data_IF_643306193593
#
_entry.id   IF_643306193593
#
_cell.length_a   1.000
_cell.length_b   1.000
_cell.length_c   1.000
_cell.angle_alpha   90.00
_cell.angle_beta   90.00
_cell.angle_gamma   90.00
#
_symmetry.space_group_name_H-M   'P 1'
#
loop_
_entity.id
_entity.type
_entity.pdbx_description
1 polymer ?
#
# COMPACT_ATOMS: atom_id res chain seq x y z
N UNK A 1 -36.25 -3.52 -21.38
CA UNK A 1 -35.71 -3.25 -20.38
C UNK A 1 -34.43 -4.12 -19.77
N UNK A 2 -33.02 -3.89 -20.68
CA UNK A 2 -32.05 -4.41 -20.57
C UNK A 2 -31.29 -3.71 -19.69
N UNK A 3 -31.25 -1.94 -19.68
CA UNK A 3 -29.92 -1.34 -19.71
C UNK A 3 -29.95 -1.02 -18.31
N UNK A 4 -30.52 -1.60 -17.29
CA UNK A 4 -29.93 -1.54 -16.08
C UNK A 4 -28.81 -2.46 -15.11
N UNK A 5 -28.95 -3.60 -15.80
CA UNK A 5 -27.81 -4.68 -15.75
C UNK A 5 -26.18 -4.69 -15.42
N UNK A 6 -25.95 -3.21 -16.65
CA UNK A 6 -23.71 -3.14 -16.32
C UNK A 6 -24.25 -2.13 -14.87
N UNK A 7 -25.02 -1.18 -15.05
CA UNK A 7 -24.97 -0.37 -13.38
C UNK A 7 -25.17 -1.29 -12.47
N UNK A 8 -25.81 -2.58 -12.27
CA UNK A 8 -25.93 -3.00 -11.17
C UNK A 8 -24.75 -4.31 -10.76
N UNK A 9 -24.26 -4.55 -12.14
CA UNK A 9 -23.22 -5.19 -11.57
C UNK A 9 -22.07 -4.39 -11.95
N UNK A 10 -21.63 -3.35 -11.89
CA UNK A 10 -20.66 -2.45 -11.35
C UNK A 10 -21.21 -1.82 -9.78
N UNK A 11 -22.09 -1.64 -9.43
CA UNK A 11 -22.69 -1.39 -7.86
C UNK A 11 -22.10 -2.50 -7.00
N UNK A 12 -22.66 -3.84 -7.66
CA UNK A 12 -22.37 -5.41 -7.01
C UNK A 12 -20.78 -5.58 -7.21
N UNK A 13 -19.67 -4.88 -7.87
CA UNK A 13 -18.85 -4.80 -7.82
C UNK A 13 -18.19 -4.15 -6.74
N UNK A 14 -18.23 -2.64 -6.92
CA UNK A 14 -18.21 -1.42 -6.25
C UNK A 14 -18.48 -1.88 -4.13
N UNK A 15 -19.29 -2.54 -4.31
CA UNK A 15 -19.76 -3.01 -2.89
C UNK A 15 -18.97 -4.71 -2.52
N UNK A 16 -18.37 -5.40 -3.10
CA UNK A 16 -17.52 -6.11 -3.12
C UNK A 16 -16.35 -5.44 -2.74
N UNK A 17 -16.17 -4.81 -3.21
CA UNK A 17 -14.59 -3.50 -3.47
C UNK A 17 -14.59 -3.57 -1.59
N UNK A 18 -15.05 -2.62 -1.29
CA UNK A 18 -15.57 -2.18 -0.47
C UNK A 18 -15.60 -3.06 0.35
N UNK A 19 -16.41 -4.14 1.21
CA UNK A 19 -16.05 -5.22 1.79
C UNK A 19 -15.08 -5.77 2.44
N UNK A 20 -14.20 -6.10 0.71
CA UNK A 20 -12.73 -6.26 0.79
C UNK A 20 -11.47 -5.34 1.65
N UNK A 21 -12.54 -4.09 0.88
CA UNK A 21 -11.15 -3.26 1.84
C UNK A 21 -11.76 -3.16 3.24
N UNK A 22 -12.45 -3.23 3.68
CA UNK A 22 -12.96 -3.04 4.85
C UNK A 22 -12.45 -4.36 5.99
N UNK A 23 -12.36 -5.45 5.33
CA UNK A 23 -11.70 -6.87 5.95
C UNK A 23 -10.40 -6.80 5.89
N UNK A 24 -9.58 -6.19 4.94
CA UNK A 24 -8.18 -5.80 4.59
C UNK A 24 -7.81 -4.73 6.29
N UNK A 25 -8.36 -3.96 6.02
CA UNK A 25 -8.68 -2.56 7.05
C UNK A 25 -8.63 -3.41 8.70
N UNK A 26 -9.43 -4.55 8.99
CA UNK A 26 -9.50 -5.20 10.30
C UNK A 26 -8.57 -6.07 10.06
N UNK A 27 -8.22 -6.81 9.46
CA UNK A 27 -7.37 -8.20 9.50
C UNK A 27 -6.03 -7.65 9.70
N UNK A 28 -5.49 -6.24 8.87
CA UNK A 28 -4.42 -5.40 9.19
C UNK A 28 -4.06 -4.94 10.70
N UNK A 29 -5.61 -4.60 11.05
CA UNK A 29 -5.30 -3.91 12.44
C UNK A 29 -4.96 -4.78 13.74
N UNK A 30 -5.62 -6.14 13.42
CA UNK A 30 -5.66 -7.33 14.43
C UNK A 30 -4.25 -7.91 14.35
N UNK A 31 -3.11 -8.34 12.99
CA UNK A 31 -2.35 -8.47 12.89
C UNK A 31 -1.35 -7.93 13.20
N UNK A 32 -1.89 -6.02 13.38
CA UNK A 32 -0.41 -4.85 13.77
C UNK A 32 -0.69 -4.89 15.00
N UNK A 33 -1.65 -5.31 16.21
CA UNK A 33 -2.06 -5.66 17.29
C UNK A 33 -1.25 -6.73 17.94
N UNK A 34 -1.63 -7.46 17.24
CA UNK A 34 -0.72 -9.24 17.47
C UNK A 34 0.53 -8.68 17.64
N UNK A 35 1.18 -8.15 16.79
CA UNK A 35 2.68 -7.96 16.49
C UNK A 35 3.31 -7.04 17.27
N UNK A 36 2.47 -6.08 17.82
CA UNK A 36 2.52 -5.14 18.88
C UNK A 36 2.87 -6.02 20.45
N UNK A 37 1.82 -6.87 20.64
CA UNK A 37 2.19 -7.44 21.98
C UNK A 37 3.14 -8.10 21.81
N UNK A 38 2.94 -9.65 20.66
CA UNK A 38 3.95 -10.41 21.33
C UNK A 38 5.36 -11.21 20.57
N UNK A 39 5.83 -10.05 19.88
CA UNK A 39 6.68 -10.22 18.84
C UNK A 39 7.33 -8.94 18.61
N UNK A 40 7.77 -8.04 18.99
CA UNK A 40 8.44 -6.74 19.11
C UNK A 40 9.95 -6.90 19.47
N UNK A 41 10.38 -7.81 19.75
CA UNK A 41 11.66 -8.22 20.45
C UNK A 41 12.30 -8.97 18.70
N UNK A 42 12.26 -9.24 17.89
CA UNK A 42 12.29 -9.57 16.61
C UNK A 42 11.99 -8.61 15.66
N UNK A 43 13.73 -8.69 14.74
CA UNK A 43 13.33 -7.42 14.26
C UNK A 43 12.49 -7.57 12.74
N UNK A 44 12.40 -8.95 12.12
CA UNK A 44 11.42 -9.07 10.96
C UNK A 44 10.25 -8.51 11.47
N UNK A 45 9.44 -9.03 11.97
CA UNK A 45 8.24 -8.47 12.86
C UNK A 45 7.91 -6.92 13.10
N UNK A 46 8.70 -6.31 13.87
CA UNK A 46 9.29 -5.23 14.07
C UNK A 46 9.05 -4.54 13.06
N UNK A 47 9.52 -4.32 11.69
CA UNK A 47 9.85 -4.20 10.34
C UNK A 47 8.56 -4.41 9.93
N UNK A 48 7.52 -5.70 10.16
CA UNK A 48 6.43 -5.75 9.86
C UNK A 48 5.37 -5.43 10.19
N UNK A 49 4.99 -4.62 11.09
CA UNK A 49 4.60 -4.49 12.35
C UNK A 49 4.37 -3.05 11.46
N UNK A 50 5.51 -1.92 11.18
CA UNK A 50 5.38 -1.19 10.41
C UNK A 50 4.64 -0.78 9.08
N UNK A 51 4.80 -1.88 8.34
CA UNK A 51 4.08 -2.28 6.96
C UNK A 51 2.61 -2.30 7.46
N UNK A 52 2.51 -2.90 8.47
CA UNK A 52 0.86 -3.07 8.81
C UNK A 52 0.30 -2.40 8.72
N UNK A 53 0.81 -0.88 9.88
CA UNK A 53 0.78 0.04 10.42
C UNK A 53 0.49 0.90 8.92
N UNK A 54 1.25 1.33 7.96
CA UNK A 54 0.86 1.74 7.55
C UNK A 54 -0.59 1.43 6.22
N UNK A 55 -0.94 0.24 6.12
CA UNK A 55 -1.38 -0.35 5.58
C UNK A 55 -2.89 -0.27 6.36
N UNK A 56 -2.97 -0.65 7.84
CA UNK A 56 -4.49 0.25 8.44
C UNK A 56 -4.82 1.21 8.49
N UNK A 57 -3.62 2.60 7.98
CA UNK A 57 -3.98 3.95 8.09
C UNK A 57 -4.15 4.27 6.36
N UNK A 58 -4.16 2.99 5.43
CA UNK A 58 -4.34 3.36 3.87
C UNK A 58 -6.13 3.20 3.68
N UNK A 59 -6.06 1.62 4.67
CA UNK A 59 -7.07 0.76 4.34
C UNK A 59 -8.25 1.20 4.95
N UNK A 60 -8.36 2.10 6.17
CA UNK A 60 -8.92 2.85 6.97
C UNK A 60 -9.98 3.69 6.38
N UNK A 61 -8.68 4.63 6.11
CA UNK A 61 -9.12 5.98 5.28
C UNK A 61 -9.61 5.46 3.64
N UNK A 62 -9.17 4.60 3.06
CA UNK A 62 -10.29 3.98 2.16
C UNK A 62 -11.17 3.63 2.24
N UNK A 63 -11.92 2.80 3.33
CA UNK A 63 -13.02 2.10 3.96
C UNK A 63 -14.18 3.49 4.66
N UNK A 64 -13.93 4.40 4.71
CA UNK A 64 -14.50 5.72 5.40
C UNK A 64 -14.81 6.44 4.38
N UNK A 65 -14.18 6.64 3.22
CA UNK A 65 -14.69 7.15 1.64
C UNK A 65 -15.95 6.30 1.13
N UNK A 66 -17.34 7.56 1.82
CA UNK A 66 -18.22 6.89 1.33
C UNK A 66 -18.85 7.92 0.26
N UNK A 67 -19.88 7.35 -0.70
CA UNK A 67 -20.37 8.06 -1.45
C UNK A 67 -21.33 9.62 -1.08
N UNK A 68 -21.69 9.32 0.34
CA UNK A 68 -22.36 10.23 0.78
C UNK A 68 -21.82 11.51 1.82
N UNK A 69 -20.38 10.72 1.81
CA UNK A 69 -19.60 12.13 2.49
C UNK A 69 -19.46 13.40 2.19
N UNK A 70 -19.44 14.27 2.72
CA UNK A 70 -19.06 16.16 2.65
C UNK A 70 -17.54 16.20 1.69
N UNK A 71 -17.52 16.32 0.57
CA UNK A 71 -16.16 17.04 -0.36
C UNK A 71 -14.97 16.99 0.69
N UNK A 72 -15.18 18.04 1.62
CA UNK A 72 -14.00 18.82 2.74
C UNK A 72 -13.39 17.24 3.83
N UNK A 73 -14.74 16.77 3.80
CA UNK A 73 -14.20 15.10 4.71
C UNK A 73 -13.55 13.99 3.46
N UNK A 74 -14.28 14.14 1.99
CA UNK A 74 -13.17 13.30 1.16
C UNK A 74 -11.75 13.48 1.00
N UNK A 75 -11.84 14.85 0.77
CA UNK A 75 -10.21 15.23 0.52
C UNK A 75 -9.38 14.99 1.71
N UNK A 76 -9.75 14.98 3.29
CA UNK A 76 -8.91 15.27 4.49
C UNK A 76 -8.80 13.57 4.06
N UNK A 77 -9.63 13.01 3.96
CA UNK A 77 -9.55 11.27 3.95
C UNK A 77 -8.33 10.84 2.89
N UNK A 78 -8.53 11.38 1.90
CA UNK A 78 -7.69 11.12 0.80
C UNK A 78 -6.32 11.09 1.10
N UNK A 79 -5.87 12.52 1.86
CA UNK A 79 -4.88 13.24 2.36
C UNK A 79 -3.81 12.23 3.27
N UNK A 80 -5.24 11.85 4.65
CA UNK A 80 -4.72 10.94 5.56
C UNK A 80 -4.25 9.45 4.86
N UNK A 81 -4.69 8.37 3.49
CA UNK A 81 -3.94 7.74 3.32
C UNK A 81 -2.92 7.99 2.37
N UNK A 82 -2.50 9.20 1.72
CA UNK A 82 -0.97 9.32 1.90
C UNK A 82 -0.15 9.35 2.86
N UNK A 83 -0.53 9.24 4.26
CA UNK A 83 0.63 8.97 5.09
C UNK A 83 0.72 7.56 5.43
N UNK A 84 0.05 6.97 4.98
CA UNK A 84 0.25 5.22 5.21
C UNK A 84 1.01 4.96 3.28
N UNK A 85 1.07 5.76 2.31
CA UNK A 85 1.67 5.66 1.67
C UNK A 85 2.94 6.06 1.02
N UNK A 86 3.16 6.97 1.97
CA UNK A 86 4.12 8.11 2.07
C UNK A 86 5.99 7.00 2.47
N UNK A 87 5.42 6.04 3.48
CA UNK A 87 6.19 5.23 4.69
C UNK A 87 6.15 4.27 3.56
N UNK A 88 4.83 3.90 3.30
CA UNK A 88 5.33 2.67 2.60
C UNK A 88 6.80 1.87 2.06
N UNK A 89 6.94 2.59 0.74
CA UNK A 89 8.84 2.26 0.35
C UNK A 89 9.47 1.85 1.87
N UNK A 90 9.83 2.81 2.40
CA UNK A 90 10.75 3.07 3.49
C UNK A 90 10.35 1.87 4.61
N UNK A 91 9.35 1.25 5.14
CA UNK A 91 8.87 0.12 5.11
C UNK A 91 9.62 -0.96 4.63
N UNK A 92 9.28 -1.35 3.31
CA UNK A 92 9.48 -2.34 2.76
C UNK A 92 11.28 -2.35 2.73
N UNK A 93 11.53 -1.91 2.91
CA UNK A 93 13.03 -1.60 2.81
C UNK A 93 13.87 -2.23 4.12
N UNK A 94 12.64 -1.37 5.41
CA UNK A 94 13.62 -2.13 6.31
C UNK A 94 12.84 -3.26 6.11
N UNK A 95 12.13 -3.95 6.08
CA UNK A 95 11.81 -4.88 5.84
C UNK A 95 12.79 -6.29 5.45
N UNK A 96 12.84 -5.63 3.97
CA UNK A 96 13.93 -6.80 3.51
C UNK A 96 15.35 -6.49 4.29
N UNK A 97 15.76 -5.09 4.60
CA UNK A 97 16.95 -5.36 5.20
C UNK A 97 16.95 -6.42 6.68
N UNK A 98 15.94 -6.42 7.47
CA UNK A 98 15.42 -7.56 8.44
C UNK A 98 15.38 -8.72 7.64
N UNK A 99 15.18 -9.38 6.55
CA UNK A 99 14.56 -10.49 6.01
C UNK A 99 16.29 -11.14 5.49
N UNK A 100 17.39 -9.86 5.30
CA UNK A 100 18.44 -10.48 4.87
C UNK A 100 19.54 -10.56 5.90
N UNK A 101 18.97 -10.30 7.14
CA UNK A 101 20.04 -10.37 8.08
C UNK A 101 20.08 -11.59 8.89
N UNK A 102 18.67 -11.85 8.55
CA UNK A 102 18.05 -13.39 8.80
C UNK A 102 18.45 -14.37 7.99
N UNK A 103 18.52 -14.60 6.88
CA UNK A 103 19.57 -15.03 5.78
C UNK A 103 20.68 -15.37 6.22
N UNK A 104 21.57 -14.32 7.17
CA UNK A 104 23.03 -14.92 7.18
C UNK A 104 23.72 -13.75 6.34
N UNK A 105 22.72 -12.98 5.75
CA UNK A 105 23.92 -11.48 5.68
C UNK A 105 23.84 -9.99 6.29
N UNK A 106 24.45 -10.92 7.62
CA UNK A 106 24.52 -9.44 8.19
C UNK A 106 25.24 -7.94 7.79
N UNK A 107 23.74 -7.01 8.39
CA UNK A 107 24.36 -5.69 7.84
C UNK A 107 25.75 -4.90 8.30
N UNK A 108 26.46 -4.63 7.46
CA UNK A 108 27.67 -3.87 7.95
C UNK A 108 27.38 -2.52 8.17
N UNK A 109 26.15 -1.58 8.68
CA UNK A 109 25.90 -0.82 9.02
C UNK A 109 25.53 0.26 7.85
N UNK A 110 25.70 0.23 6.38
CA UNK A 110 25.31 0.97 5.45
C UNK A 110 24.34 0.71 4.95
N UNK A 111 23.13 -0.66 5.39
CA UNK A 111 21.92 -0.81 5.30
C UNK A 111 21.07 0.30 6.05
N UNK A 112 21.38 -0.10 6.99
CA UNK A 112 20.90 0.60 8.33
C UNK A 112 21.24 2.30 8.04
N UNK A 113 22.09 3.03 7.48
CA UNK A 113 21.54 4.30 6.90
C UNK A 113 20.87 4.34 5.67
N UNK A 114 21.03 3.38 4.90
CA UNK A 114 20.01 3.49 3.79
C UNK A 114 18.88 3.51 4.37
N UNK A 115 18.16 2.87 5.00
CA UNK A 115 16.66 2.65 5.50
C UNK A 115 16.25 3.87 6.23
N UNK A 116 17.33 4.72 7.24
CA UNK A 116 17.01 5.91 7.79
C UNK A 116 16.79 6.64 6.65
N UNK A 117 17.94 6.99 5.57
CA UNK A 117 17.92 8.11 4.55
C UNK A 117 16.27 7.96 3.78
N UNK A 118 15.85 6.74 3.31
CA UNK A 118 14.52 6.23 3.23
C UNK A 118 13.61 6.52 3.47
N UNK A 119 13.80 6.64 5.09
CA UNK A 119 12.76 7.54 5.82
C UNK A 119 12.37 8.83 6.01
N UNK A 120 13.94 9.32 5.82
CA UNK A 120 13.78 10.44 5.63
C UNK A 120 13.51 11.11 4.60
N UNK A 121 13.78 10.45 3.29
CA UNK A 121 12.95 11.16 2.20
C UNK A 121 11.58 10.79 2.28
N UNK A 122 10.85 9.39 2.59
CA UNK A 122 9.56 9.68 2.90
C UNK A 122 8.76 10.89 3.84
N UNK A 123 9.68 11.37 5.14
CA UNK A 123 8.69 12.30 5.46
C UNK A 123 9.22 13.56 5.01
N UNK A 124 10.19 13.76 4.26
CA UNK A 124 10.50 14.77 3.04
C UNK A 124 9.24 15.63 2.71
N UNK A 125 8.58 13.76 1.66
CA UNK A 125 7.18 13.96 0.91
C UNK A 125 6.13 14.17 1.59
N UNK A 126 5.92 13.59 2.99
CA UNK A 126 5.15 13.95 4.22
C UNK A 126 4.98 15.32 4.53
N UNK A 127 5.90 16.37 4.60
CA UNK A 127 5.88 17.71 4.61
C UNK A 127 5.97 18.60 3.34
N UNK A 128 5.74 18.08 2.13
CA UNK A 128 5.50 18.56 0.80
C UNK A 128 3.82 18.62 0.81
N UNK A 129 3.44 17.37 1.45
CA UNK A 129 1.96 17.01 1.45
C UNK A 129 1.85 17.80 2.44
N UNK A 130 2.20 18.19 3.84
CA UNK A 130 1.42 19.23 4.69
C UNK A 130 1.44 20.46 3.97
N UNK A 131 2.44 20.61 3.51
CA UNK A 131 2.96 21.93 2.86
C UNK A 131 1.52 22.26 1.52
N UNK A 132 0.62 21.39 1.18
CA UNK A 132 0.12 21.48 -0.36
C UNK A 132 0.62 20.95 -1.52
N UNK A 133 2.04 21.29 -1.80
CA UNK A 133 2.76 20.81 -2.84
C UNK A 133 2.71 19.74 -3.78
N UNK A 134 2.30 18.75 -2.66
CA UNK A 134 2.56 17.30 -3.03
C UNK A 134 1.26 17.08 -3.92
N UNK A 135 0.54 17.39 -4.06
CA UNK A 135 -1.12 17.19 -4.22
C UNK A 135 -1.86 18.38 -5.07
N UNK A 136 -2.32 18.06 -5.87
CA UNK A 136 -3.42 19.15 -6.56
C UNK A 136 -4.77 19.13 -6.20
N UNK A 137 -5.89 20.33 -6.21
CA UNK A 137 -7.10 19.66 -5.89
C UNK A 137 -8.22 18.71 -6.04
N UNK A 138 -8.87 18.47 -4.82
CA UNK A 138 -9.72 17.11 -5.04
C UNK A 138 -10.89 17.49 -6.32
N UNK A 139 -10.79 16.86 -7.46
CA UNK A 139 -11.77 16.58 -8.78
C UNK A 139 -12.81 15.46 -8.16
N UNK A 140 -14.02 16.23 -7.57
CA UNK A 140 -14.97 15.25 -6.92
C UNK A 140 -15.98 14.52 -8.11
N UNK A 141 -15.96 14.92 -9.08
CA UNK A 141 -16.69 14.10 -10.20
C UNK A 141 -15.49 13.53 -11.09
N UNK A 142 -14.73 13.11 -10.82
CA UNK A 142 -13.79 12.37 -11.47
C UNK A 142 -14.18 10.40 -11.43
N UNK A 143 -14.63 10.18 -12.95
CA UNK A 143 -15.31 8.99 -13.08
C UNK A 143 -13.63 8.15 -13.22
N UNK A 144 -13.43 6.82 -12.28
CA UNK A 144 -14.48 6.08 -11.59
C UNK A 144 -14.84 5.96 -10.62
N UNK A 145 -13.97 7.15 -9.89
CA UNK A 145 -14.01 7.41 -8.33
C UNK A 145 -12.89 8.80 -7.94
N UNK A 146 -13.20 9.33 -6.97
CA UNK A 146 -12.84 10.81 -6.73
C UNK A 146 -11.14 11.12 -6.77
N UNK A 147 -10.67 11.94 -7.64
CA UNK A 147 -9.50 11.83 -7.74
C UNK A 147 -8.27 13.25 -7.51
N UNK A 148 -7.36 13.36 -6.64
CA UNK A 148 -6.57 14.22 -6.24
C UNK A 148 -5.77 14.83 -7.62
N UNK A 149 -5.86 15.73 -8.37
CA UNK A 149 -4.64 16.38 -9.18
C UNK A 149 -3.36 15.91 -9.15
N UNK A 150 -3.00 15.28 -9.95
CA UNK A 150 -1.21 15.07 -10.34
C UNK A 150 -0.89 16.17 -10.58
N UNK A 151 0.43 16.63 -9.35
CA UNK A 151 1.44 17.49 -9.48
C UNK A 151 2.87 16.76 -9.91
N UNK A 152 3.49 18.23 -10.82
CA UNK A 152 5.22 17.63 -10.55
C UNK A 152 5.80 16.68 -9.58
N UNK A 153 5.54 16.74 -8.42
CA UNK A 153 6.09 16.32 -7.33
C UNK A 153 5.31 14.79 -6.75
N UNK A 154 4.43 14.62 -7.48
CA UNK A 154 3.61 13.49 -6.96
C UNK A 154 4.02 12.49 -8.30
N UNK A 155 4.42 13.16 -9.41
CA UNK A 155 5.11 11.73 -10.29
C UNK A 155 6.61 11.54 -9.94
N UNK A 156 7.46 12.66 -9.35
CA UNK A 156 8.79 12.21 -8.54
C UNK A 156 8.45 11.09 -7.37
N UNK A 157 7.39 11.58 -6.76
CA UNK A 157 7.07 10.22 -5.42
C UNK A 157 6.67 8.52 -6.28
N UNK A 158 6.03 8.90 -7.30
CA UNK A 158 5.75 7.69 -8.31
C UNK A 158 7.30 6.66 -7.96
N UNK A 159 8.41 7.59 -8.77
CA UNK A 159 9.00 6.88 -9.25
C UNK A 159 10.23 6.54 -8.46
N UNK A 160 10.47 7.38 -7.00
CA UNK A 160 10.42 6.71 -6.08
C UNK A 160 10.23 5.37 -5.28
N UNK A 161 8.73 5.46 -5.32
CA UNK A 161 8.09 4.65 -4.59
C UNK A 161 8.15 3.35 -5.73
N UNK A 162 8.07 3.30 -6.87
CA UNK A 162 8.43 2.46 -7.45
C UNK A 162 9.75 1.82 -7.56
N UNK A 163 10.84 3.11 -7.49
CA UNK A 163 12.02 2.28 -7.61
C UNK A 163 12.54 1.47 -6.15
N UNK A 164 12.11 2.29 -5.00
CA UNK A 164 11.96 1.43 -3.36
C UNK A 164 11.69 0.16 -3.74
N UNK A 165 10.36 0.15 -4.03
CA UNK A 165 9.67 -1.10 -4.02
C UNK A 165 10.31 -2.33 -5.09
N UNK A 166 10.69 -1.87 -5.98
CA UNK A 166 11.60 -2.71 -7.07
C UNK A 166 12.91 -3.23 -6.36
N UNK A 167 13.57 -2.24 -5.50
CA UNK A 167 14.95 -2.71 -4.80
C UNK A 167 14.41 -3.10 -3.53
N UNK A 168 13.46 -3.42 -2.56
CA UNK A 168 12.84 -4.08 -1.67
C UNK A 168 12.40 -5.66 -2.18
N UNK A 169 11.84 -5.79 -3.50
CA UNK A 169 11.67 -6.91 -4.39
C UNK A 169 12.98 -7.73 -4.61
N UNK A 170 13.39 -7.00 -4.92
CA UNK A 170 14.82 -7.89 -5.72
C UNK A 170 15.56 -8.09 -4.01
N UNK A 171 15.99 -7.32 -2.96
CA UNK A 171 16.23 -7.68 -1.83
C UNK A 171 15.35 -9.21 -0.94
N UNK A 172 14.30 -9.01 -1.45
CA UNK A 172 13.21 -10.13 -1.16
C UNK A 172 13.36 -11.65 -1.44
N UNK A 173 13.67 -11.35 -2.98
CA UNK A 173 14.18 -12.87 -3.79
C UNK A 173 15.61 -13.74 -3.49
N UNK A 174 16.67 -12.32 -3.00
CA UNK A 174 17.99 -12.48 -3.19
C UNK A 174 17.72 -13.32 -1.32
N UNK A 175 17.05 -12.49 -0.80
CA UNK A 175 17.12 -13.28 0.74
C UNK A 175 16.39 -15.16 0.70
N UNK A 176 15.51 -15.10 -0.15
CA UNK A 176 14.89 -16.13 -0.58
C UNK A 176 15.69 -17.24 -1.08
N UNK A 177 16.53 -16.79 -1.73
CA UNK A 177 17.54 -17.89 -2.37
C UNK A 177 18.95 -18.33 -1.54
N UNK A 178 18.61 -17.48 -0.78
CA UNK A 178 19.74 -17.78 0.39
C UNK A 178 19.38 -18.71 1.89
N UNK A 179 17.95 -18.35 1.31
CA UNK A 179 17.18 -19.35 2.87
C UNK A 179 17.55 -21.24 2.04
N UNK A 180 18.35 -21.80 3.27
CA UNK A 180 19.09 -23.62 2.74
C UNK A 180 17.69 -24.64 3.08
N UNK A 181 16.84 -23.81 4.17
CA UNK A 181 15.93 -24.58 4.81
C UNK A 181 14.92 -24.81 3.90
N UNK A 182 13.97 -26.07 3.74
CA UNK A 182 12.29 -25.88 3.10
C UNK A 182 11.62 -25.27 4.01
N UNK A 183 11.72 -25.57 5.25
CA UNK A 183 11.20 -24.56 6.27
C UNK A 183 10.74 -23.05 6.52
N UNK A 184 12.05 -22.65 6.10
CA UNK A 184 12.85 -21.47 6.07
C UNK A 184 11.80 -20.82 4.95
N UNK A 185 12.43 -21.88 3.71
CA UNK A 185 11.66 -20.85 2.40
C UNK A 185 10.05 -20.85 2.70
N UNK A 186 9.65 -21.56 3.10
CA UNK A 186 7.94 -21.49 3.29
C UNK A 186 7.54 -20.38 4.17
N UNK A 187 8.18 -20.28 5.20
CA UNK A 187 7.67 -18.84 6.33
C UNK A 187 8.20 -17.78 5.60
N UNK A 188 9.00 -17.64 4.65
CA UNK A 188 9.49 -16.27 3.69
C UNK A 188 7.80 -16.27 2.70
N UNK A 189 7.69 -17.32 2.16
CA UNK A 189 7.19 -17.18 1.08
C UNK A 189 5.75 -16.59 1.81
N UNK A 190 5.24 -16.70 2.81
CA UNK A 190 4.39 -16.24 3.29
C UNK A 190 4.50 -15.07 4.21
N UNK A 191 5.48 -14.51 4.44
CA UNK A 191 6.24 -13.41 4.93
C UNK A 191 6.10 -12.31 3.87
N UNK A 192 6.49 -12.89 2.72
CA UNK A 192 6.60 -11.92 1.46
C UNK A 192 5.27 -11.87 0.65
N UNK A 193 4.69 -12.74 0.60
CA UNK A 193 2.99 -12.95 0.13
C UNK A 193 2.64 -11.84 1.08
N UNK A 194 2.36 -11.96 2.57
CA UNK A 194 1.40 -10.89 3.26
C UNK A 194 2.09 -9.50 3.34
N UNK A 195 3.15 -9.42 2.84
CA UNK A 195 4.24 -8.09 2.56
C UNK A 195 3.44 -7.60 1.01
N UNK A 196 3.71 -8.02 0.38
CA UNK A 196 3.56 -7.93 -1.43
C UNK A 196 2.14 -7.06 -1.63
N UNK A 197 1.00 -7.97 -0.90
CA UNK A 197 -0.48 -7.77 -1.07
C UNK A 197 -0.92 -6.37 -0.70
N UNK A 198 -0.48 -5.57 -0.15
CA UNK A 198 -0.90 -4.38 0.57
C UNK A 198 -0.04 -3.79 -0.32
N UNK A 199 0.79 -3.63 -0.65
CA UNK A 199 1.58 -2.82 -1.72
C UNK A 199 0.72 -2.73 -2.98
N UNK A 200 0.02 -4.13 -3.34
CA UNK A 200 -0.99 -3.97 -4.81
C UNK A 200 -1.99 -3.09 -4.36
N UNK A 201 -2.50 -3.79 -3.21
CA UNK A 201 -3.96 -2.79 -2.91
C UNK A 201 -4.07 -1.76 -2.67
N UNK A 202 -3.12 -0.58 -2.11
CA UNK A 202 -2.67 0.47 -2.08
C UNK A 202 -2.46 1.48 -3.43
N UNK A 203 -2.21 0.51 -3.85
CA UNK A 203 -1.90 1.76 -5.92
C UNK A 203 -2.53 1.31 -6.89
N UNK A 204 -3.64 0.78 -7.51
CA UNK A 204 -4.21 1.19 -8.49
C UNK A 204 -4.89 2.18 -8.59
N UNK A 205 -5.46 3.14 -8.07
CA UNK A 205 -5.56 4.56 -8.34
C UNK A 205 -4.69 5.70 -8.72
N UNK A 206 -3.34 5.23 -8.80
CA UNK A 206 -2.29 5.86 -9.02
C UNK A 206 -1.36 5.73 -9.75
N UNK A 207 -1.31 4.58 -10.47
CA UNK A 207 -0.52 3.84 -11.79
C UNK A 207 -1.38 3.97 -12.89
N UNK A 208 -2.98 3.66 -13.00
CA UNK A 208 -3.57 4.03 -14.63
C UNK A 208 -3.59 5.02 -14.93
N UNK A 209 -3.54 6.32 -14.68
CA UNK A 209 -3.66 7.18 -15.61
C UNK A 209 -5.66 7.51 -15.50
N UNK A 210 -5.73 8.93 -15.16
CA UNK A 210 -6.85 9.47 -15.45
C UNK A 210 -7.93 8.91 -16.53
N UNK A 211 -6.89 9.06 -18.28
CA UNK A 211 -7.66 8.27 -19.13
C UNK A 211 -7.84 6.86 -19.37
N UNK A 212 -6.81 5.46 -18.62
CA UNK A 212 -6.99 5.21 -19.36
C UNK A 212 -8.38 4.26 -18.01
N UNK A 213 -8.42 4.67 -16.72
CA UNK A 213 -8.97 4.18 -15.87
C UNK A 213 -10.62 5.00 -15.65
N UNK A 214 -10.75 5.90 -16.52
CA UNK A 214 -12.21 6.58 -17.31
C UNK A 214 -12.70 5.82 -17.78
N UNK A 215 -11.61 5.06 -19.10
CA UNK A 215 -12.11 4.40 -20.17
C UNK A 215 -12.56 2.84 -20.17
N UNK A 216 -12.23 2.21 -19.00
CA UNK A 216 -12.35 0.61 -18.72
C UNK A 216 -12.31 0.81 -17.51
N UNK A 217 -14.06 1.39 -17.20
CA UNK A 217 -14.32 1.18 -15.18
C UNK A 217 -14.61 -0.37 -14.97
N UNK A 218 -14.88 -1.17 -15.80
CA UNK A 218 -14.63 -2.47 -15.27
C UNK A 218 -13.58 -3.55 -15.27
N UNK A 219 -12.59 -3.30 -15.63
CA UNK A 219 -11.44 -3.78 -15.85
C UNK A 219 -10.40 -2.98 -14.88
N UNK A 220 -11.03 -1.26 -14.42
CA UNK A 220 -10.05 -1.43 -13.47
C UNK A 220 -10.67 -1.74 -11.79
N UNK A 221 -12.40 -1.65 -11.93
CA UNK A 221 -12.95 -2.66 -10.63
C UNK A 221 -12.60 -4.05 -10.31
N UNK A 222 -12.59 -4.66 -11.33
CA UNK A 222 -11.95 -5.97 -11.56
C UNK A 222 -10.84 -6.41 -11.40
N UNK A 223 -9.92 -6.03 -11.54
CA UNK A 223 -8.42 -6.03 -11.09
C UNK A 223 -8.04 -5.02 -9.69
N UNK A 224 -9.41 -4.44 -9.35
CA UNK A 224 -8.64 -4.07 -7.97
C UNK A 224 -9.35 -4.95 -7.02
N UNK A 225 -10.44 -5.78 -7.42
CA UNK A 225 -11.23 -6.87 -6.72
C UNK A 225 -10.11 -8.43 -6.70
N UNK A 226 -9.45 -8.45 -7.69
CA UNK A 226 -8.69 -9.27 -7.96
C UNK A 226 -7.69 -9.29 -6.88
N UNK A 227 -6.65 -7.92 -6.86
CA UNK A 227 -5.77 -7.61 -5.83
C UNK A 227 -6.18 -7.40 -4.56
N UNK A 228 -7.26 -7.03 -3.96
CA UNK A 228 -7.94 -7.03 -2.95
C UNK A 228 -8.56 -8.83 -2.07
N UNK A 229 -8.97 -9.07 -3.49
CA UNK A 229 -9.04 -11.06 -3.05
C UNK A 229 -7.70 -11.22 -2.48
N UNK A 230 -7.04 -11.20 -3.42
CA UNK A 230 -5.38 -11.69 -3.15
C UNK A 230 -5.06 -10.99 -1.81
N UNK A 231 -5.13 -9.80 -1.61
CA UNK A 231 -4.53 -9.60 -0.22
C UNK A 231 -5.47 -10.20 1.11
N UNK A 232 -6.45 -10.05 1.02
CA UNK A 232 -7.06 -10.64 1.66
C UNK A 232 -7.27 -12.21 2.14
N UNK A 233 -6.76 -12.75 0.96
CA UNK A 233 -6.46 -14.65 1.47
C UNK A 233 -5.20 -15.11 2.33
#
# INVERSE_FOLDING_TARGET
MINGLPETLLAGIQAINQIFTAGIAITAFSLFLYSLSFNLRDRVARSFAIILLCVVVVFAAESLQDNTASIPTLDLLMRLQWFGLAFLPAAYLHLSDALLVTAGRPSRGRRRFAVRGMYAVSAFFLLLLAFGYLLGPIVPDGKPAPYLQRTGWTEVFTIFYVAAMVWAGINFLRAYNLMLTRSGRRRMLYLMAGATAPALGSYPYLLFGYALAARHQFLFWSVAVVINALVGA
#
